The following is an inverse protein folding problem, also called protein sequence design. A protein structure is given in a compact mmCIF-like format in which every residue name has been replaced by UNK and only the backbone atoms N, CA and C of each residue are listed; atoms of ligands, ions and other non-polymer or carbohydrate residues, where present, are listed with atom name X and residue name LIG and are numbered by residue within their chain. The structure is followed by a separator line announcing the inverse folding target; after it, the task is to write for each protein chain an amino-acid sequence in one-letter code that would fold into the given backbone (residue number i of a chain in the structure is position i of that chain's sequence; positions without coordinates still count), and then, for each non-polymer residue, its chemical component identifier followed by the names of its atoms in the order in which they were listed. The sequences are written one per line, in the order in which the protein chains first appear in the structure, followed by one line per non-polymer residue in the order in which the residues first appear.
data_IF_197503903091
#
_entry.id   IF_197503903091
#
_cell.length_a   1.000
_cell.length_b   1.000
_cell.length_c   1.000
_cell.angle_alpha   90.00
_cell.angle_beta   90.00
_cell.angle_gamma   90.00
#
_symmetry.space_group_name_H-M   'P 1'
#
loop_
_entity.id
_entity.type
_entity.pdbx_description
1 polymer ?
#
# COMPACT_ATOMS: atom_id res chain seq x y z
N UNK A 1 -17.66 11.95 -15.72
CA UNK A 1 -16.00 11.13 -16.37
C UNK A 1 -16.30 9.96 -16.73
N UNK A 2 -15.41 8.95 -17.01
CA UNK A 2 -15.57 7.40 -17.43
C UNK A 2 -15.38 7.07 -15.74
N UNK A 3 -15.82 5.41 -15.55
CA UNK A 3 -15.32 5.13 -14.16
C UNK A 3 -13.80 4.61 -14.68
N UNK A 4 -13.53 4.63 -12.98
CA UNK A 4 -12.37 4.11 -12.62
C UNK A 4 -11.94 3.56 -11.86
N UNK A 5 -10.90 2.55 -12.72
CA UNK A 5 -10.57 0.73 -12.09
C UNK A 5 -9.42 1.59 -10.61
N UNK A 6 -9.93 0.84 -9.53
CA UNK A 6 -8.57 1.29 -8.79
C UNK A 6 -7.72 -0.44 -8.52
N UNK A 7 -6.56 -0.89 -9.06
CA UNK A 7 -6.26 -1.93 -8.92
C UNK A 7 -5.44 -2.08 -7.76
N UNK A 8 -6.09 -2.71 -6.48
CA UNK A 8 -5.18 -2.88 -5.49
C UNK A 8 -4.25 -4.07 -5.09
N UNK A 9 -3.11 -4.24 -4.89
CA UNK A 9 -1.75 -5.05 -4.58
C UNK A 9 -2.89 -4.96 -2.80
N UNK A 10 -2.93 -6.67 -2.27
CA UNK A 10 -2.74 -6.88 -1.00
C UNK A 10 -4.09 -6.55 -0.54
N UNK A 11 -5.20 -6.50 -1.52
CA UNK A 11 -6.66 -6.40 -1.74
C UNK A 11 -7.43 -6.65 -0.29
N UNK A 12 -7.06 -7.80 0.09
CA UNK A 12 -7.49 -8.99 1.10
C UNK A 12 -6.80 -8.59 2.53
N UNK A 13 -6.08 -7.47 2.75
CA UNK A 13 -5.41 -7.23 3.87
C UNK A 13 -6.11 -6.02 4.30
N UNK A 14 -5.84 -5.73 5.71
CA UNK A 14 -6.48 -5.08 6.80
C UNK A 14 -7.04 -3.62 5.94
N UNK A 15 -6.35 -3.03 5.48
CA UNK A 15 -6.36 -1.64 4.85
C UNK A 15 -7.46 -1.81 3.43
N UNK A 16 -6.97 -2.58 2.86
CA UNK A 16 -7.33 -2.98 1.50
C UNK A 16 -9.34 -3.46 1.97
N UNK A 17 -9.35 -4.53 2.57
CA UNK A 17 -10.82 -4.24 3.38
C UNK A 17 -11.53 -3.32 3.93
N UNK A 18 -10.96 -2.68 4.17
CA UNK A 18 -11.23 -1.11 5.01
C UNK A 18 -11.46 -0.42 3.94
N UNK A 19 -11.25 -0.22 3.26
CA UNK A 19 -11.36 0.90 2.07
C UNK A 19 -12.28 0.23 1.37
N UNK A 20 -12.13 -0.79 1.20
CA UNK A 20 -14.00 -1.34 0.20
C UNK A 20 -14.89 -2.01 1.21
N UNK A 21 -14.91 -2.07 1.92
CA UNK A 21 -15.92 -1.47 3.32
C UNK A 21 -16.30 0.01 3.24
N UNK A 22 -15.70 0.56 3.44
CA UNK A 22 -16.10 2.01 3.78
C UNK A 22 -16.12 2.57 2.75
N UNK A 23 -15.84 2.64 1.39
CA UNK A 23 -16.44 3.46 0.62
C UNK A 23 -17.36 2.41 -0.21
N UNK A 24 -17.94 1.48 0.21
CA UNK A 24 -19.76 0.49 -0.66
C UNK A 24 -20.49 1.27 0.63
N UNK A 25 -20.03 1.44 1.93
CA UNK A 25 -21.02 1.68 3.13
C UNK A 25 -20.97 3.74 2.95
N UNK A 26 -20.27 3.99 2.67
CA UNK A 26 -20.39 5.43 2.30
C UNK A 26 -21.30 6.02 0.89
N UNK A 27 -20.86 5.37 -0.21
CA UNK A 27 -22.48 5.12 -1.11
C UNK A 27 -23.68 4.86 -0.53
N UNK A 28 -23.87 4.01 -0.04
CA UNK A 28 -25.46 3.27 0.81
C UNK A 28 -25.67 3.88 1.75
N UNK A 29 -24.53 5.46 2.06
CA UNK A 29 -25.33 6.31 2.85
C UNK A 29 -25.26 5.75 4.73
N UNK A 30 -24.95 4.81 4.59
CA UNK A 30 -24.09 3.87 6.10
C UNK A 30 -23.73 4.59 6.95
N UNK A 31 -22.87 5.25 6.29
CA UNK A 31 -22.06 6.33 7.50
C UNK A 31 -21.49 7.34 6.78
N UNK A 32 -20.83 8.64 7.61
CA UNK A 32 -20.73 9.63 6.86
C UNK A 32 -19.45 9.62 6.36
N UNK A 33 -18.61 10.48 5.03
CA UNK A 33 -17.21 10.30 4.20
C UNK A 33 -16.23 10.96 5.28
N UNK A 34 -16.27 10.81 7.14
CA UNK A 34 -15.04 11.25 7.87
C UNK A 34 -13.99 10.28 7.49
N UNK A 35 -13.03 11.55 6.75
CA UNK A 35 -11.41 11.27 7.59
C UNK A 35 -11.12 10.56 5.22
N UNK A 36 -12.04 10.97 4.72
CA UNK A 36 -12.23 11.39 2.78
C UNK A 36 -11.55 12.09 2.83
N UNK A 37 -10.18 12.99 2.63
CA UNK A 37 -10.58 14.58 2.40
C UNK A 37 -10.47 15.04 1.04
N UNK A 38 -11.23 14.18 0.19
CA UNK A 38 -12.01 14.37 -1.55
C UNK A 38 -13.08 14.88 -1.11
N UNK A 39 -13.86 14.09 -0.10
CA UNK A 39 -15.28 14.53 0.11
C UNK A 39 -15.24 15.40 1.30
N UNK A 40 -14.18 16.31 1.64
CA UNK A 40 -14.51 17.69 3.07
C UNK A 40 -14.18 18.97 2.21
N UNK A 41 -14.88 20.19 2.11
CA UNK A 41 -14.37 21.31 2.10
C UNK A 41 -12.92 21.68 2.29
N UNK A 42 -12.17 22.20 1.64
CA UNK A 42 -12.40 22.56 0.34
C UNK A 42 -12.43 21.85 -0.94
N UNK A 43 -12.13 20.80 -0.66
CA UNK A 43 -11.24 19.86 -1.75
C UNK A 43 -12.68 19.53 -2.75
N UNK A 44 -13.79 19.00 -1.83
CA UNK A 44 -15.20 18.40 -2.31
C UNK A 44 -15.76 19.62 -3.41
N UNK A 45 -15.08 20.98 -3.73
CA UNK A 45 -15.53 21.90 -4.48
C UNK A 45 -14.82 21.08 -6.01
N UNK A 46 -13.66 20.80 -5.97
CA UNK A 46 -13.32 20.44 -6.99
C UNK A 46 -13.71 19.21 -7.79
N UNK A 47 -14.42 19.18 -9.60
CA UNK A 47 -14.43 18.58 -10.21
C UNK A 47 -13.58 16.88 -9.93
N UNK A 48 -13.79 16.45 -9.05
CA UNK A 48 -12.90 15.32 -8.36
C UNK A 48 -14.28 13.89 -9.20
N UNK A 49 -13.18 12.90 -9.21
CA UNK A 49 -14.34 11.61 -10.07
C UNK A 49 -15.08 11.00 -7.84
N UNK A 50 -16.24 10.92 -8.20
CA UNK A 50 -17.06 10.17 -7.10
C UNK A 50 -16.61 8.93 -6.88
N UNK A 51 -17.35 8.56 -5.54
CA UNK A 51 -16.92 7.58 -4.99
C UNK A 51 -17.89 6.15 -5.75
N UNK A 52 -18.75 6.51 -6.07
CA UNK A 52 -19.51 5.63 -6.89
C UNK A 52 -18.94 5.37 -8.57
N UNK A 53 -18.20 6.18 -8.55
CA UNK A 53 -17.17 6.01 -10.08
C UNK A 53 -15.88 5.20 -9.81
N UNK A 54 -15.60 4.85 -8.76
CA UNK A 54 -14.48 4.09 -8.88
C UNK A 54 -14.88 2.72 -9.17
N UNK A 55 -14.36 1.62 -9.23
CA UNK A 55 -14.12 0.00 -9.76
C UNK A 55 -13.33 -0.58 -9.00
N UNK A 56 -13.42 -1.19 -7.86
CA UNK A 56 -12.53 -1.99 -7.25
C UNK A 56 -12.33 -3.32 -7.93
N UNK A 57 -10.79 -3.79 -8.12
CA UNK A 57 -10.58 -4.86 -8.35
C UNK A 57 -8.87 -5.23 -7.77
N UNK A 58 -7.93 -6.27 -8.08
CA UNK A 58 -6.48 -6.00 -7.23
C UNK A 58 -6.03 -7.57 -7.45
N UNK A 59 -4.63 -7.81 -6.78
CA UNK A 59 -4.50 -8.65 -6.47
C UNK A 59 -4.13 -9.13 -4.93
N UNK A 60 -4.44 -10.64 -4.62
CA UNK A 60 -3.85 -10.95 -3.37
C UNK A 60 -3.44 -12.70 -3.50
N UNK A 61 -2.01 -12.75 -2.25
CA UNK A 61 -1.32 -14.15 -2.36
C UNK A 61 -2.39 -15.33 -1.78
N UNK A 62 -3.37 -14.67 -1.05
CA UNK A 62 -4.54 -15.63 -0.32
C UNK A 62 -5.12 -16.18 -0.88
N UNK A 63 -5.79 -17.41 -0.75
CA UNK A 63 -7.28 -18.11 -1.31
C UNK A 63 -8.14 -17.22 -0.28
N UNK A 64 -8.74 -16.34 -0.47
CA UNK A 64 -9.75 -16.29 0.10
C UNK A 64 -10.83 -14.85 -0.20
N UNK A 65 -11.56 -14.47 0.49
CA UNK A 65 -12.58 -13.33 -0.70
C UNK A 65 -12.43 -12.05 0.85
N UNK A 66 -13.04 -11.17 -0.18
CA UNK A 66 -12.95 -9.63 0.71
C UNK A 66 -14.00 -9.73 2.28
N UNK A 67 -15.24 -10.82 1.44
CA UNK A 67 -16.46 -11.13 2.75
C UNK A 67 -15.66 -11.73 3.75
N UNK A 68 -15.05 -12.66 3.71
CA UNK A 68 -13.97 -13.55 5.00
C UNK A 68 -12.76 -12.61 5.58
N UNK A 69 -12.27 -11.77 4.81
CA UNK A 69 -10.97 -10.56 5.23
C UNK A 69 -12.32 -9.95 5.95
N UNK A 70 -13.21 -9.45 5.49
CA UNK A 70 -14.50 -8.45 6.50
C UNK A 70 -14.53 -8.82 7.64
N UNK A 71 -14.87 -10.23 8.01
CA UNK A 71 -15.33 -11.04 9.25
C UNK A 71 -14.32 -10.78 9.89
N UNK A 72 -13.40 -11.78 9.54
CA UNK A 72 -12.06 -11.55 10.06
C UNK A 72 -11.94 -10.19 10.72
N UNK A 73 -11.77 -8.95 10.58
CA UNK A 73 -11.08 -7.73 10.40
C UNK A 73 -12.37 -7.43 11.83
N UNK A 74 -13.46 -7.64 11.23
CA UNK A 74 -14.43 -6.95 12.59
C UNK A 74 -14.16 -7.73 13.62
N UNK A 75 -14.14 -9.68 13.55
CA UNK A 75 -13.22 -10.14 14.96
C UNK A 75 -12.65 -9.88 15.60
N UNK A 76 -11.45 -9.07 15.11
CA UNK A 76 -10.13 -8.60 16.01
C UNK A 76 -10.49 -7.39 15.86
N UNK A 77 -10.87 -6.89 15.90
CA UNK A 77 -10.99 -5.15 16.05
C UNK A 77 -12.19 -4.79 15.84
N UNK A 78 -13.30 -5.09 15.89
CA UNK A 78 -14.77 -4.98 16.55
C UNK A 78 -15.40 -3.48 15.28
N UNK A 79 -14.32 -3.13 14.71
CA UNK A 79 -14.85 -2.36 13.64
C UNK A 79 -14.96 -2.22 12.41
N UNK A 80 -15.95 -2.49 11.37
CA UNK A 80 -16.74 -1.71 11.58
C UNK A 80 -18.07 -2.66 11.55
N UNK A 81 -19.05 -2.23 12.48
CA UNK A 81 -20.14 -2.95 12.64
C UNK A 81 -20.65 -4.08 11.57
N UNK A 82 -21.10 -5.24 12.74
CA UNK A 82 -21.45 -6.16 11.66
C UNK A 82 -22.80 -5.87 11.14
N UNK A 83 -23.99 -4.94 10.79
CA UNK A 83 -25.02 -4.84 10.14
C UNK A 83 -24.14 -3.91 9.17
N UNK A 84 -23.19 -3.18 8.84
CA UNK A 84 -22.30 -2.58 8.35
C UNK A 84 -22.26 -3.64 7.09
N UNK A 85 -21.35 -4.75 7.36
CA UNK A 85 -20.78 -5.57 6.81
C UNK A 85 -21.89 -6.27 5.69
N UNK A 86 -22.71 -6.78 6.69
CA UNK A 86 -23.94 -7.77 6.20
C UNK A 86 -24.72 -6.73 4.76
N UNK A 87 -24.55 -5.57 5.36
CA UNK A 87 -25.18 -4.79 4.03
C UNK A 87 -24.42 -4.16 2.58
N UNK A 88 -23.46 -4.25 2.77
CA UNK A 88 -22.25 -4.33 1.93
C UNK A 88 -21.58 -5.62 1.20
N UNK A 89 -21.99 -6.97 2.13
CA UNK A 89 -21.40 -8.31 1.42
C UNK A 89 -21.86 -8.28 -0.48
N UNK A 90 -23.11 -8.26 -1.00
CA UNK A 90 -23.07 -7.95 -2.17
C UNK A 90 -22.00 -7.58 -2.89
N UNK A 91 -21.60 -6.05 -2.56
CA UNK A 91 -20.36 -5.49 -3.41
C UNK A 91 -19.24 -5.90 -2.97
N UNK A 92 -18.48 -6.49 -1.75
CA UNK A 92 -17.68 -7.50 -1.61
C UNK A 92 -17.24 -8.79 -2.31
N UNK A 93 -18.73 -9.36 -2.58
CA UNK A 93 -18.81 -10.42 -3.00
C UNK A 93 -18.34 -9.96 -4.69
N UNK A 94 -19.11 -8.94 -5.09
CA UNK A 94 -18.65 -8.49 -6.52
C UNK A 94 -17.37 -8.04 -6.69
N UNK A 95 -16.68 -7.69 -5.86
CA UNK A 95 -15.15 -6.99 -5.87
C UNK A 95 -14.30 -8.36 -5.95
N UNK A 96 -14.69 -9.10 -5.20
CA UNK A 96 -14.24 -10.59 -4.91
C UNK A 96 -13.66 -11.47 -6.27
N UNK A 97 -14.88 -11.47 -7.05
CA UNK A 97 -14.96 -12.01 -8.54
C UNK A 97 -14.14 -11.14 -9.56
N UNK A 98 -13.10 -10.07 -8.89
CA UNK A 98 -12.44 -9.25 -10.08
C UNK A 98 -10.97 -10.06 -9.30
N UNK A 99 -10.54 -10.22 -8.13
CA UNK A 99 -9.52 -10.55 -7.29
C UNK A 99 -8.66 -11.72 -8.36
N UNK A 100 -7.60 -11.45 -8.33
CA UNK A 100 -6.25 -12.44 -9.30
C UNK A 100 -5.35 -12.78 -8.05
N UNK A 101 -4.75 -14.06 -8.48
CA UNK A 101 -3.81 -14.33 -7.58
C UNK A 101 -2.57 -13.75 -7.99
N UNK A 102 -1.83 -12.99 -6.72
CA UNK A 102 -0.70 -12.38 -6.91
C UNK A 102 0.38 -12.81 -6.84
N UNK A 103 1.88 -12.00 -7.27
CA UNK A 103 3.16 -12.42 -6.97
C UNK A 103 3.37 -12.58 -5.44
N UNK A 104 4.95 -13.31 -5.17
CA UNK A 104 5.28 -13.16 -4.07
C UNK A 104 6.96 -12.99 -4.18
N UNK A 105 7.45 -13.01 -5.06
CA UNK A 105 8.91 -12.77 -5.05
C UNK A 105 9.70 -11.75 -4.31
N UNK A 106 10.60 -12.40 -3.49
CA UNK A 106 10.89 -11.84 -2.38
C UNK A 106 10.22 -10.72 -1.34
N UNK A 107 9.69 -11.20 -1.30
CA UNK A 107 8.75 -10.72 -0.08
C UNK A 107 8.95 -11.55 1.34
N UNK A 108 8.55 -10.61 2.55
CA UNK A 108 9.40 -11.11 3.90
C UNK A 108 8.86 -12.76 4.11
N UNK A 109 9.91 -13.07 5.14
CA UNK A 109 9.69 -14.63 5.62
C UNK A 109 8.53 -14.83 5.99
N UNK A 110 7.18 -13.75 6.70
CA UNK A 110 5.93 -14.03 7.49
C UNK A 110 5.15 -14.25 6.33
N UNK A 111 4.95 -13.40 4.79
CA UNK A 111 4.17 -13.58 3.90
C UNK A 111 4.99 -14.93 2.62
N UNK A 112 6.20 -15.19 2.80
CA UNK A 112 6.39 -16.31 2.43
C UNK A 112 5.94 -17.52 3.02
N UNK A 113 5.60 -17.61 4.15
CA UNK A 113 4.48 -18.48 5.00
C UNK A 113 3.68 -18.55 4.91
N UNK A 114 2.39 -17.86 4.58
CA UNK A 114 1.16 -17.35 4.32
C UNK A 114 0.54 -18.73 3.53
N UNK A 115 -0.02 -19.24 3.54
CA UNK A 115 -0.74 -20.31 2.35
C UNK A 115 -1.46 -19.63 1.36
N UNK A 116 -0.44 -20.15 0.14
CA UNK A 116 -0.78 -19.41 -1.13
C UNK A 116 -1.74 -20.33 -1.81
N UNK A 117 -2.76 -19.62 -2.50
CA UNK A 117 -3.55 -20.38 -3.34
C UNK A 117 -2.95 -20.73 -4.26
N UNK A 118 -3.83 -22.28 -5.01
CA UNK A 118 -2.89 -22.76 -5.36
C UNK A 118 -2.24 -22.75 -6.55
N UNK A 119 -2.49 -21.88 -7.34
CA UNK A 119 -2.24 -20.78 -8.33
C UNK A 119 -0.86 -20.09 -8.70
N UNK A 120 -0.61 -19.53 -6.94
CA UNK A 120 0.26 -18.89 -7.05
C UNK A 120 1.84 -18.66 -7.37
N UNK A 121 2.30 -18.82 -8.86
CA UNK A 121 3.58 -19.45 -9.13
C UNK A 121 4.94 -18.64 -8.70
N UNK A 122 5.54 -19.50 -7.74
CA UNK A 122 6.65 -19.41 -7.76
C UNK A 122 7.90 -19.80 -8.90
N UNK A 123 7.12 -20.67 -10.17
CA UNK A 123 7.93 -21.07 -10.80
C UNK A 123 7.99 -20.15 -11.81
N UNK A 124 7.00 -19.13 -12.24
CA UNK A 124 7.67 -17.98 -13.49
C UNK A 124 8.67 -17.52 -12.73
N UNK A 125 9.10 -17.07 -14.16
CA UNK A 125 10.21 -16.01 -14.23
C UNK A 125 9.86 -14.42 -14.13
N UNK A 126 10.52 -13.56 -13.95
CA UNK A 126 9.87 -12.35 -13.78
C UNK A 126 9.16 -11.75 -14.63
N UNK A 127 9.70 -12.17 -15.87
CA UNK A 127 8.81 -11.58 -17.28
C UNK A 127 7.49 -12.02 -17.32
N UNK A 128 7.64 -13.52 -17.15
CA UNK A 128 5.99 -14.24 -17.37
C UNK A 128 4.81 -13.40 -15.75
N UNK A 129 5.77 -13.30 -14.84
CA UNK A 129 4.87 -13.06 -14.08
C UNK A 129 4.73 -11.30 -13.95
N UNK A 130 5.50 -10.60 -14.61
CA UNK A 130 5.07 -9.24 -15.54
C UNK A 130 4.10 -8.86 -16.38
N UNK A 131 3.88 -10.07 -17.41
CA UNK A 131 3.17 -10.16 -18.53
C UNK A 131 1.87 -11.15 -17.81
N UNK A 132 1.60 -11.58 -16.85
CA UNK A 132 0.36 -11.92 -16.18
C UNK A 132 -0.51 -10.48 -15.47
N UNK A 133 0.75 -10.02 -14.63
CA UNK A 133 0.08 -8.72 -13.59
C UNK A 133 -0.06 -7.77 -14.99
N UNK A 134 -0.02 -7.65 -15.86
CA UNK A 134 -0.63 -7.13 -16.86
C UNK A 134 -1.72 -7.44 -17.49
N UNK A 135 -1.31 -8.45 -18.25
CA UNK A 135 -2.79 -9.01 -18.55
C UNK A 135 -4.37 -9.13 -17.39
N UNK A 136 -3.83 -9.16 -16.40
CA UNK A 136 -5.06 -8.62 -15.31
C UNK A 136 -5.09 -7.73 -15.05
N UNK A 137 -4.45 -6.72 -15.04
CA UNK A 137 -4.93 -5.03 -15.04
C UNK A 137 -5.53 -4.83 -16.82
N UNK A 138 -5.14 -5.28 -17.31
CA UNK A 138 -5.96 -4.71 -19.13
C UNK A 138 -7.30 -5.87 -18.88
N UNK A 139 -7.42 -6.73 -18.75
CA UNK A 139 -8.30 -7.65 -18.67
C UNK A 139 -9.34 -6.93 -17.64
N UNK A 140 -9.19 -6.67 -16.50
CA UNK A 140 -10.40 -5.67 -15.38
C UNK A 140 -10.37 -4.55 -16.17
N UNK A 141 -9.69 -3.69 -17.13
CA UNK A 141 -10.03 -2.46 -17.71
C UNK A 141 -11.26 -2.80 -18.66
N UNK A 142 -10.58 -3.68 -19.16
CA UNK A 142 -11.74 -4.55 -20.34
C UNK A 142 -12.75 -4.94 -20.07
N UNK A 143 -13.03 -5.90 -19.16
CA UNK A 143 -14.35 -6.33 -18.99
C UNK A 143 -15.02 -5.25 -17.83
N UNK A 144 -14.70 -3.95 -17.08
CA UNK A 144 -15.30 -3.38 -16.35
C UNK A 144 -15.77 -2.24 -17.32
N UNK A 145 -15.05 -1.98 -18.59
CA UNK A 145 -15.09 -0.63 -19.50
C UNK A 145 -14.78 0.51 -18.62
N UNK A 146 -13.22 0.51 -18.63
CA UNK A 146 -12.77 1.51 -17.13
C UNK A 146 -12.45 2.69 -18.20
N UNK A 147 -12.74 3.97 -18.35
CA UNK A 147 -11.21 4.47 -18.74
C UNK A 147 -10.24 5.35 -18.27
N UNK A 148 -9.53 4.53 -17.26
CA UNK A 148 -8.22 4.47 -16.96
C UNK A 148 -8.59 3.55 -14.96
N UNK A 149 -7.30 2.79 -15.37
CA UNK A 149 -7.18 2.11 -14.12
C UNK A 149 -5.87 2.83 -13.35
N UNK A 150 -5.92 2.86 -12.11
CA UNK A 150 -4.79 3.39 -11.17
C UNK A 150 -4.69 2.33 -10.13
N UNK A 151 -3.09 2.09 -10.04
CA UNK A 151 -2.85 0.66 -9.74
C UNK A 151 -2.28 1.67 -8.40
N UNK A 152 -2.63 0.16 -6.93
CA UNK A 152 -2.69 1.20 -5.68
C UNK A 152 -2.11 -0.23 -4.74
N UNK A 153 -0.63 0.34 -4.04
CA UNK A 153 -0.10 -1.13 -3.65
C UNK A 153 -0.49 -0.79 -1.91
N UNK A 154 -1.12 -1.83 -1.69
CA UNK A 154 -1.59 -1.82 0.10
C UNK A 154 -1.07 -3.06 0.44
N UNK A 155 -0.13 -3.88 0.04
CA UNK A 155 0.64 -5.41 0.07
C UNK A 155 1.11 -4.83 1.75
N UNK A 156 2.13 -5.95 2.27
CA UNK A 156 2.73 -6.28 3.63
C UNK A 156 4.11 -5.43 2.56
N UNK A 157 5.11 -4.79 3.37
CA UNK A 157 6.07 -4.45 3.31
C UNK A 157 7.32 -5.25 3.12
N UNK A 158 8.30 -4.92 2.29
CA UNK A 158 9.16 -5.59 1.80
C UNK A 158 10.76 -5.26 2.44
N UNK A 159 11.26 -6.10 2.50
CA UNK A 159 12.07 -5.71 2.82
C UNK A 159 12.98 -4.91 1.60
N UNK A 160 13.88 -3.93 2.49
CA UNK A 160 14.76 -3.06 1.88
C UNK A 160 15.70 -3.98 0.74
N UNK A 161 15.04 -2.96 -0.92
CA UNK A 161 16.05 -3.64 -1.86
C UNK A 161 17.61 -2.23 -2.17
N UNK A 162 18.46 -2.87 -1.61
CA UNK A 162 19.75 -2.10 -2.02
C UNK A 162 19.53 -1.81 -3.72
N UNK A 163 20.37 -0.73 -3.98
CA UNK A 163 20.05 0.24 -4.80
C UNK A 163 21.91 0.05 -5.43
N UNK A 164 21.78 -0.27 -7.05
CA UNK A 164 23.35 -0.88 -7.25
C UNK A 164 22.83 -0.01 -8.83
N UNK A 165 24.08 0.20 -9.54
CA UNK A 165 24.18 0.86 -11.00
C UNK A 165 22.90 0.15 -11.74
N UNK A 166 23.03 -1.01 -11.61
CA UNK A 166 21.87 -1.64 -12.79
C UNK A 166 20.05 -1.68 -12.52
N UNK A 167 20.40 -0.54 -11.21
CA UNK A 167 18.56 0.16 -10.78
C UNK A 167 18.73 1.64 -11.27
N UNK A 168 19.71 2.02 -12.09
CA UNK A 168 19.65 3.80 -12.31
C UNK A 168 19.14 3.74 -13.52
N UNK A 169 19.44 3.03 -14.27
CA UNK A 169 18.63 3.37 -15.78
C UNK A 169 17.88 1.98 -16.66
N UNK A 170 16.75 2.47 -17.09
CA UNK A 170 15.61 1.76 -17.41
C UNK A 170 16.29 0.57 -18.52
N UNK A 171 17.37 0.62 -19.20
CA UNK A 171 17.81 -0.72 -20.08
C UNK A 171 18.67 -1.56 -19.20
N UNK A 172 19.31 -1.33 -17.86
CA UNK A 172 19.59 -1.84 -17.23
C UNK A 172 18.54 -2.58 -15.87
N UNK A 173 17.54 -2.08 -15.90
CA UNK A 173 16.94 -2.60 -14.92
C UNK A 173 15.78 -3.83 -16.29
N UNK A 174 16.38 -3.37 -17.11
CA UNK A 174 15.21 -4.68 -18.25
C UNK A 174 15.92 -5.61 -18.03
N UNK A 175 17.10 -5.85 -18.36
CA UNK A 175 18.21 -6.57 -18.50
C UNK A 175 18.15 -7.36 -17.03
N UNK A 176 18.14 -7.26 -16.05
CA UNK A 176 17.80 -8.02 -15.08
C UNK A 176 16.51 -9.04 -15.21
N UNK A 177 15.63 -8.28 -15.34
CA UNK A 177 14.00 -8.46 -15.92
C UNK A 177 14.27 -9.77 -16.95
N UNK A 178 14.71 -9.73 -17.91
CA UNK A 178 15.66 -10.36 -19.17
C UNK A 178 16.47 -11.63 -18.10
N UNK A 179 17.16 -11.17 -17.64
CA UNK A 179 18.16 -12.52 -17.29
C UNK A 179 17.63 -13.08 -16.22
N UNK A 180 16.14 -12.79 -15.58
CA UNK A 180 15.22 -13.29 -14.37
C UNK A 180 16.51 -13.51 -13.38
N UNK A 181 16.98 -12.21 -12.65
CA UNK A 181 17.79 -12.11 -11.92
C UNK A 181 16.58 -11.60 -10.76
N UNK A 182 16.15 -12.87 -10.07
CA UNK A 182 15.40 -12.87 -8.64
C UNK A 182 16.16 -11.90 -7.39
N UNK A 183 17.40 -11.83 -7.18
CA UNK A 183 17.68 -11.10 -6.43
C UNK A 183 17.66 -10.00 -5.93
N UNK A 184 17.53 -9.25 -7.47
CA UNK A 184 17.27 -7.59 -7.30
C UNK A 184 16.52 -7.10 -7.65
N UNK A 185 15.08 -7.97 -7.34
CA UNK A 185 14.07 -7.60 -7.88
C UNK A 185 13.36 -8.04 -6.58
N UNK A 186 11.83 -7.16 -6.30
CA UNK A 186 10.94 -7.48 -5.44
C UNK A 186 9.88 -6.94 -6.20
N UNK A 187 8.56 -8.01 -5.56
CA UNK A 187 7.06 -7.91 -5.85
C UNK A 187 6.51 -6.58 -5.98
N UNK A 188 6.89 -5.80 -5.39
CA UNK A 188 6.67 -4.22 -5.86
C UNK A 188 7.12 -3.72 -6.95
N UNK A 189 8.45 -3.81 -7.01
CA UNK A 189 8.59 -2.94 -8.07
C UNK A 189 8.23 -4.01 -9.68
N UNK A 190 7.88 -5.02 -9.44
CA UNK A 190 7.12 -5.61 -11.12
C UNK A 190 5.59 -5.36 -10.81
N UNK A 191 5.15 -4.84 -10.02
CA UNK A 191 3.49 -4.22 -9.84
C UNK A 191 3.85 -2.74 -10.90
N UNK A 192 5.20 -2.09 -10.19
CA UNK A 192 5.42 -0.69 -10.24
C UNK A 192 5.56 -0.42 -12.12
N UNK A 193 6.81 -1.72 -12.77
CA UNK A 193 7.21 -1.52 -13.64
C UNK A 193 5.69 -2.24 -14.64
N UNK A 194 4.58 -2.92 -14.24
CA UNK A 194 3.86 -3.35 -15.21
C UNK A 194 2.77 -2.19 -15.20
N UNK A 195 2.30 -1.65 -14.26
CA UNK A 195 1.89 0.03 -14.07
C UNK A 195 2.28 0.62 -15.23
N UNK A 196 3.17 1.01 -14.96
CA UNK A 196 4.19 2.22 -15.68
C UNK A 196 3.80 2.03 -17.33
N UNK A 197 4.28 0.51 -17.87
CA UNK A 197 4.13 0.00 -19.20
C UNK A 197 2.83 0.09 -19.35
N UNK A 198 1.81 -0.45 -18.71
CA UNK A 198 0.16 -0.05 -19.13
C UNK A 198 -0.08 1.23 -18.92
N UNK A 199 0.85 2.62 -18.60
CA UNK A 199 -0.15 3.79 -18.78
C UNK A 199 -0.98 3.97 -17.31
N UNK A 200 -0.29 3.18 -16.58
CA UNK A 200 -1.49 3.33 -15.43
C UNK A 200 -0.91 4.25 -14.10
N UNK A 201 -1.39 5.10 -13.37
CA UNK A 201 -0.51 5.69 -12.42
C UNK A 201 -1.09 4.72 -11.62
N UNK A 202 0.39 4.93 -11.03
CA UNK A 202 1.06 4.04 -9.34
C UNK A 202 0.93 4.57 -8.54
N UNK A 203 0.26 4.20 -6.99
CA UNK A 203 0.70 4.74 -5.83
C UNK A 203 1.19 3.75 -5.03
N UNK A 204 2.32 4.08 -4.17
CA UNK A 204 2.63 2.97 -3.03
C UNK A 204 2.27 3.48 -1.69
N UNK A 205 1.64 2.51 -1.15
CA UNK A 205 1.06 3.33 0.25
C UNK A 205 2.13 2.67 1.19
N UNK A 206 3.33 1.86 1.15
CA UNK A 206 3.92 0.72 1.76
C UNK A 206 5.19 1.35 1.58
N UNK A 207 5.97 1.59 2.67
CA UNK A 207 7.72 1.42 3.01
C UNK A 207 8.70 1.02 1.86
N UNK A 208 7.73 -0.12 0.91
CA UNK A 208 8.34 -0.61 -0.07
C UNK A 208 8.98 0.33 -1.20
N UNK A 209 10.23 0.13 -1.74
CA UNK A 209 11.12 0.74 -2.61
C UNK A 209 10.00 1.01 -4.17
N UNK A 210 9.40 -0.19 -4.35
CA UNK A 210 8.52 0.04 -5.53
C UNK A 210 8.84 0.98 -6.71
N UNK A 211 8.06 1.80 -7.61
CA UNK A 211 8.35 3.01 -7.89
C UNK A 211 9.40 3.83 -7.30
N UNK A 212 9.95 4.06 -6.41
CA UNK A 212 11.23 4.89 -6.46
C UNK A 212 12.39 4.26 -6.79
N UNK A 213 12.54 3.14 -7.22
CA UNK A 213 13.77 2.67 -7.87
C UNK A 213 13.87 3.34 -8.95
N UNK A 214 15.70 4.37 -9.54
CA UNK A 214 15.67 5.55 -10.40
C UNK A 214 15.54 4.70 -11.60
N UNK A 215 15.51 3.95 -12.24
CA UNK A 215 15.09 3.32 -13.37
C UNK A 215 13.52 3.28 -13.51
N UNK A 216 12.78 2.86 -12.76
CA UNK A 216 11.24 3.25 -12.73
C UNK A 216 10.70 4.53 -12.97
N UNK A 217 11.40 6.25 -12.01
CA UNK A 217 11.18 7.14 -12.19
C UNK A 217 11.39 8.05 -13.44
N UNK A 218 12.51 7.19 -14.16
CA UNK A 218 12.83 7.59 -15.50
C UNK A 218 12.21 7.18 -16.47
N UNK A 219 11.64 5.54 -16.00
CA UNK A 219 10.32 5.08 -17.28
C UNK A 219 9.03 5.93 -17.33
N UNK A 220 8.81 6.09 -15.65
CA UNK A 220 7.32 6.94 -15.49
C UNK A 220 7.42 7.82 -16.44
N UNK A 221 8.35 8.91 -16.58
CA UNK A 221 8.95 10.28 -16.86
C UNK A 221 8.74 10.00 -18.30
N UNK A 222 9.13 8.94 -19.08
CA UNK A 222 9.24 8.61 -20.53
C UNK A 222 8.02 8.46 -20.81
N UNK A 223 6.94 7.53 -20.31
CA UNK A 223 6.07 7.13 -20.64
C UNK A 223 4.58 8.32 -20.25
N UNK A 224 4.83 9.09 -19.58
CA UNK A 224 3.95 10.37 -19.18
C UNK A 224 3.02 9.86 -17.94
N UNK A 225 3.44 8.67 -16.77
CA UNK A 225 3.05 8.44 -15.87
C UNK A 225 2.39 8.56 -14.93
N UNK A 226 2.30 9.35 -13.84
CA UNK A 226 2.45 9.85 -12.71
C UNK A 226 2.61 8.75 -11.63
N UNK A 227 3.13 8.85 -10.77
CA UNK A 227 3.65 8.10 -9.59
C UNK A 227 3.86 8.83 -8.38
N UNK A 228 2.89 8.51 -7.23
CA UNK A 228 2.73 9.11 -5.96
C UNK A 228 3.46 8.16 -4.79
N UNK A 229 4.35 8.12 -3.88
CA UNK A 229 4.68 7.47 -2.77
C UNK A 229 5.68 8.04 -1.95
N UNK A 230 5.96 7.27 -0.62
CA UNK A 230 5.92 5.98 0.15
C UNK A 230 5.66 6.12 1.07
N UNK A 231 4.80 5.23 1.63
CA UNK A 231 5.00 5.14 3.20
C UNK A 231 3.41 5.99 3.70
N UNK A 232 2.35 5.21 3.60
CA UNK A 232 0.98 5.83 4.26
C UNK A 232 1.38 6.77 5.56
N UNK A 233 1.15 8.22 5.78
CA UNK A 233 1.37 8.78 7.17
C UNK A 233 0.31 8.84 7.61
N UNK A 234 -0.74 7.81 8.23
CA UNK A 234 -1.58 7.85 9.01
C UNK A 234 -2.15 8.64 10.50
N UNK A 235 -0.74 7.61 11.37
CA UNK A 235 -0.80 7.90 12.87
C UNK A 235 0.36 8.36 13.33
N UNK A 236 0.99 8.00 14.18
CA UNK A 236 2.27 9.13 14.39
C UNK A 236 3.05 9.82 14.14
N UNK A 237 3.47 9.63 12.68
CA UNK A 237 4.04 10.19 12.34
C UNK A 237 3.12 11.57 11.18
N UNK A 238 1.55 11.15 11.37
CA UNK A 238 0.86 12.73 10.75
C UNK A 238 1.10 13.69 12.35
N UNK A 239 0.66 12.76 13.44
CA UNK A 239 1.49 13.81 14.65
C UNK A 239 2.25 14.49 14.61
N UNK A 240 3.22 13.78 14.35
CA UNK A 240 4.64 14.34 14.51
C UNK A 240 4.79 15.11 13.73
N UNK A 241 4.56 15.10 12.29
CA UNK A 241 4.79 16.29 11.19
C UNK A 241 3.79 18.18 11.57
N UNK A 242 2.82 17.26 12.37
CA UNK A 242 1.83 18.55 13.03
C UNK A 242 2.49 19.40 14.13
N UNK A 243 3.10 18.74 14.66
CA UNK A 243 3.35 19.14 16.58
C UNK A 243 4.66 19.45 15.94
N UNK A 244 5.51 18.92 15.96
CA UNK A 244 7.38 19.28 15.43
C UNK A 244 7.38 21.14 14.66
N UNK A 245 6.46 21.37 14.44
CA UNK A 245 6.55 22.65 13.60
C UNK A 245 6.14 23.62 14.59
N UNK A 246 5.53 23.48 15.67
CA UNK A 246 4.81 24.57 16.87
C UNK A 246 6.26 25.11 17.55
N UNK A 247 6.91 23.50 17.70
CA UNK A 247 8.45 24.40 18.89
C UNK A 247 9.34 25.28 17.88
N UNK A 248 9.26 24.58 16.67
CA UNK A 248 10.42 25.92 15.38
C UNK A 248 9.67 26.86 15.25
N UNK A 249 8.03 27.25 15.60
CA UNK A 249 7.73 28.77 14.97
C UNK A 249 7.78 29.47 16.27
N UNK A 250 7.63 28.63 17.34
CA UNK A 250 7.55 29.33 18.88
C UNK A 250 9.23 29.59 19.27
N UNK A 251 10.02 29.23 18.81
CA UNK A 251 11.86 29.69 18.92
C UNK A 251 11.77 28.77 19.95
N UNK A 252 11.85 27.35 20.29
CA UNK A 252 11.45 26.54 21.19
C UNK A 252 12.95 25.35 20.67
N UNK A 253 13.50 25.03 21.08
CA UNK A 253 14.70 23.77 20.93
C UNK A 253 14.09 22.35 21.22
N UNK A 254 13.78 21.43 20.70
CA UNK A 254 13.61 20.36 20.70
C UNK A 254 14.81 19.61 20.73
N UNK A 255 15.00 18.92 22.44
CA UNK A 255 16.05 18.28 22.79
C UNK A 255 16.09 16.86 22.68
N UNK A 256 15.13 16.60 22.54
CA UNK A 256 15.01 14.86 22.16
C UNK A 256 13.31 14.37 22.10
N UNK A 257 13.36 13.46 20.85
CA UNK A 257 11.76 12.68 20.67
C UNK A 257 12.18 11.68 20.69
N UNK A 258 10.98 11.23 21.57
CA UNK A 258 10.92 9.38 21.95
C UNK A 258 9.31 8.62 21.14
N UNK A 259 9.77 7.94 20.46
CA UNK A 259 8.10 6.97 19.78
C UNK A 259 8.65 5.87 19.60
N UNK A 260 7.59 5.35 20.92
CA UNK A 260 6.92 3.80 20.45
C UNK A 260 5.56 3.41 19.95
N UNK A 261 5.87 2.41 19.00
CA UNK A 261 4.89 1.83 18.07
C UNK A 261 4.49 0.28 18.61
N UNK A 262 3.53 -0.03 19.40
CA UNK A 262 2.68 -1.59 19.69
C UNK A 262 1.65 -1.66 18.66
N UNK A 263 1.77 -2.94 17.85
CA UNK A 263 1.40 -3.14 17.11
C UNK A 263 1.33 -4.85 16.87
N UNK A 264 -0.22 -5.35 16.46
CA UNK A 264 -0.14 -7.03 16.85
C UNK A 264 -1.00 -7.74 15.75
N UNK A 265 -1.25 -7.02 14.13
CA UNK A 265 -1.20 -7.64 13.03
C UNK A 265 -0.09 -7.94 12.48
N UNK A 266 -0.68 -8.55 11.26
CA UNK A 266 0.44 -8.98 9.79
C UNK A 266 1.10 -7.81 9.89
N UNK A 267 1.09 -6.55 10.17
CA UNK A 267 2.08 -5.62 9.72
C UNK A 267 3.22 -5.57 10.86
N UNK A 268 2.81 -5.86 11.59
CA UNK A 268 3.45 -6.03 13.23
C UNK A 268 4.42 -7.46 13.20
N UNK A 269 3.52 -8.25 12.51
CA UNK A 269 4.57 -9.09 12.53
C UNK A 269 5.22 -9.53 11.89
N UNK A 270 5.55 -9.00 10.40
CA UNK A 270 6.52 -8.52 9.18
C UNK A 270 7.80 -7.60 9.66
N UNK A 271 7.18 -6.86 10.63
CA UNK A 271 8.67 -5.71 11.15
C UNK A 271 9.08 -6.54 12.52
N UNK A 272 9.05 -7.92 12.89
CA UNK A 272 10.23 -8.64 13.72
C UNK A 272 11.43 -8.93 12.90
N UNK A 273 11.06 -8.59 11.25
CA UNK A 273 12.56 -8.80 10.72
C UNK A 273 13.02 -7.96 10.70
N UNK A 274 13.85 -8.19 11.20
CA UNK A 274 14.63 -7.07 11.66
C UNK A 274 15.46 -6.27 9.98
N UNK A 275 15.77 -6.71 8.85
CA UNK A 275 16.35 -5.74 7.70
C UNK A 275 14.81 -4.96 7.53
N UNK A 276 13.04 -5.51 7.61
CA UNK A 276 12.22 -4.70 7.48
C UNK A 276 11.99 -3.89 8.36
N UNK A 277 12.40 -3.85 9.60
CA UNK A 277 11.99 -2.52 10.70
C UNK A 277 13.34 -1.63 10.82
N UNK A 278 14.14 -1.96 10.14
CA UNK A 278 15.26 -1.08 9.89
C UNK A 278 14.95 0.32 8.94
N UNK A 279 13.92 -0.44 8.05
CA UNK A 279 13.58 0.27 6.72
C UNK A 279 12.62 1.31 7.11
N UNK A 280 11.87 1.19 8.26
CA UNK A 280 10.52 1.56 8.76
C UNK A 280 10.91 2.70 9.95
N UNK A 281 12.01 2.05 10.44
CA UNK A 281 12.61 3.21 11.51
C UNK A 281 13.29 4.23 10.65
N UNK A 282 13.84 4.38 9.59
CA UNK A 282 14.45 5.14 8.42
C UNK A 282 14.15 6.17 7.75
N UNK A 283 12.78 5.93 7.38
CA UNK A 283 11.65 6.45 6.73
C UNK A 283 10.64 7.54 8.43
N UNK A 284 10.84 7.13 9.29
CA UNK A 284 10.56 7.82 10.58
C UNK A 284 10.80 8.77 11.07
N UNK A 285 12.51 8.76 11.16
CA UNK A 285 13.35 9.25 11.99
C UNK A 285 13.86 10.57 11.06
N UNK A 286 13.77 10.50 9.59
CA UNK A 286 14.26 11.58 8.94
C UNK A 286 13.29 12.33 8.74
N UNK A 287 11.96 12.42 9.55
CA UNK A 287 11.28 13.66 9.08
C UNK A 287 12.03 14.90 10.16
N UNK A 288 11.86 14.89 11.33
CA UNK A 288 11.69 15.81 12.17
C UNK A 288 13.45 16.47 12.44
N UNK A 289 14.77 16.15 11.51
CA UNK A 289 15.60 16.93 10.74
C UNK A 289 14.76 18.07 9.88
N UNK A 290 14.30 17.20 8.45
CA UNK A 290 13.74 18.22 7.90
C UNK A 290 12.69 19.49 8.49
N UNK A 291 12.37 19.10 9.11
CA UNK A 291 11.21 20.12 10.13
C UNK A 291 12.27 21.68 10.99
N UNK A 292 12.59 20.85 12.18
CA UNK A 292 13.46 21.46 12.85
C UNK A 292 14.51 22.61 12.46
N UNK A 293 14.98 22.09 11.31
CA UNK A 293 16.45 22.50 10.98
C UNK A 293 18.05 22.00 11.76
N UNK A 294 17.33 21.01 12.42
CA UNK A 294 18.21 20.53 13.48
C UNK A 294 17.88 18.94 13.75
N UNK A 295 19.25 18.56 14.38
CA UNK A 295 18.63 16.64 14.69
C UNK A 295 18.96 17.01 16.62
N UNK A 296 17.68 16.43 16.70
CA UNK A 296 17.13 16.01 17.94
C UNK A 296 17.95 14.63 18.52
N UNK A 297 17.99 14.41 19.30
CA UNK A 297 17.95 12.79 19.64
C UNK A 297 16.99 12.40 19.50
N UNK A 298 16.66 11.23 18.77
CA UNK A 298 15.73 10.43 18.46
C UNK A 298 15.62 9.37 18.93
N UNK A 299 14.62 8.57 18.84
CA UNK A 299 14.03 6.80 18.96
C UNK A 299 13.20 6.51 18.77
N UNK A 300 13.12 5.27 17.75
CA UNK A 300 11.85 4.94 17.32
C UNK A 300 12.02 3.47 17.90
N UNK A 301 11.08 2.99 18.53
CA UNK A 301 10.92 1.58 19.07
C UNK A 301 9.41 1.29 18.03
N UNK A 302 9.63 0.05 18.07
CA UNK A 302 8.45 -0.82 16.83
C UNK A 302 8.64 -2.43 17.64
N UNK A 303 7.18 -2.61 18.43
CA UNK A 303 7.35 -3.74 19.24
C UNK A 303 5.90 -4.71 18.34
N UNK A 304 6.09 -5.82 18.59
CA UNK A 304 5.04 -6.62 18.14
C UNK A 304 4.08 -7.41 19.67
N UNK A 305 2.93 -6.62 19.71
CA UNK A 305 1.94 -7.06 20.50
C UNK A 305 0.42 -7.78 20.20
N UNK A 306 0.63 -8.91 19.90
CA UNK A 306 -0.32 -10.00 19.18
C UNK A 306 -2.02 -9.78 19.89
N UNK A 307 -2.18 -8.68 21.30
CA UNK A 307 -3.32 -8.64 21.83
C UNK A 307 -4.04 -7.37 21.11
N UNK A 308 -3.08 -6.40 20.92
CA UNK A 308 -3.70 -5.25 19.96
C UNK A 308 -4.20 -5.40 18.28
N UNK A 309 -3.61 -6.13 18.15
CA UNK A 309 -4.48 -6.67 16.09
C UNK A 309 -4.20 -5.85 15.79
N UNK A 310 -5.09 -4.29 15.24
CA UNK A 310 -5.15 -3.92 14.44
C UNK A 310 -5.69 -2.28 15.23
N UNK A 311 -5.22 -2.49 16.83
CA UNK A 311 -5.18 -1.03 17.66
C UNK A 311 -3.98 -0.68 17.99
N UNK A 312 -3.20 -0.30 16.80
CA UNK A 312 -1.96 0.42 16.34
C UNK A 312 -1.60 1.44 17.93
N UNK A 313 -0.98 1.47 18.75
CA UNK A 313 -0.81 2.54 19.77
C UNK A 313 0.86 3.12 19.81
N UNK A 314 0.56 4.50 19.99
CA UNK A 314 1.67 5.43 19.78
C UNK A 314 2.33 5.60 21.28
N UNK A 315 3.32 6.30 21.72
CA UNK A 315 3.64 7.13 22.74
C UNK A 315 4.73 7.59 22.53
N UNK A 316 4.58 9.07 22.44
CA UNK A 316 5.86 9.87 21.61
C UNK A 316 5.74 10.66 23.16
#
# INVERSE_FOLDING_TARGET
MGKIGVWVIGIYGSVGTAVTIGTNAIIQGLCPPHGVTTETEPINRLNLVGLEDLVFGGHDIRESSLHDSALQYYRENGVPSYEVLEKVKDDLDQITSRVKTGTTLNCSKPIQAIPKAASATNDNTIRESIEQIKRDISEFKAQNSLSEVIVVNLSSAEPYLEIEDKHTELSGFEKMLDANDKSAIRSSTMYAYAAIDLGCPYINFTSSNASLLPALQVFAREKGVPFMGNDGKTGETLIKSALAPVFKYRNLEVMTWQGYNLLGNMDGEVLMDQKTKDSKIESKDHLLPKILNKSPHTHVGIDYVSSLKDWKTAWD
#
